data_IF_306471098147
#
_entry.id   IF_306471098147
#
_cell.length_a   1.000
_cell.length_b   1.000
_cell.length_c   1.000
_cell.angle_alpha   90.00
_cell.angle_beta   90.00
_cell.angle_gamma   90.00
#
_symmetry.space_group_name_H-M   'P 1'
#
loop_
_entity.id
_entity.type
_entity.pdbx_description
1 polymer ?
#
# COMPACT_ATOMS: atom_id res chain seq x y z
N UNK A 1 -24.06 -37.67 -16.27
CA UNK A 1 -23.23 -36.54 -16.61
C UNK A 1 -23.70 -35.37 -16.05
N UNK A 2 -23.77 -34.34 -14.93
CA UNK A 2 -23.98 -33.26 -14.65
C UNK A 2 -22.67 -32.29 -14.32
N UNK A 3 -22.45 -31.62 -15.10
CA UNK A 3 -21.69 -30.41 -15.75
C UNK A 3 -21.36 -29.36 -14.25
N UNK A 4 -20.07 -29.66 -13.76
CA UNK A 4 -19.82 -28.88 -12.88
C UNK A 4 -19.41 -27.28 -13.13
N UNK A 5 -20.35 -26.11 -12.89
CA UNK A 5 -19.32 -24.74 -13.10
C UNK A 5 -18.86 -24.54 -12.19
N UNK A 6 -17.60 -24.45 -12.23
CA UNK A 6 -16.71 -23.88 -11.41
C UNK A 6 -16.76 -22.18 -11.39
N UNK A 7 -17.62 -21.68 -10.73
CA UNK A 7 -16.91 -20.03 -10.78
C UNK A 7 -15.45 -19.73 -10.33
N UNK A 8 -14.80 -19.56 -11.01
CA UNK A 8 -13.39 -18.96 -11.12
C UNK A 8 -13.82 -17.37 -10.53
N UNK A 9 -13.54 -16.99 -9.16
CA UNK A 9 -13.70 -15.38 -8.59
C UNK A 9 -12.05 -15.32 -8.51
N UNK A 10 -11.81 -14.39 -9.91
CA UNK A 10 -10.76 -13.71 -9.82
C UNK A 10 -10.32 -12.49 -8.92
N UNK A 11 -10.11 -12.80 -8.00
CA UNK A 11 -9.68 -11.46 -6.77
C UNK A 11 -8.64 -10.56 -7.25
N UNK A 12 -9.32 -9.68 -8.20
CA UNK A 12 -8.67 -8.39 -8.82
C UNK A 12 -7.96 -7.83 -7.05
N UNK A 13 -6.74 -8.04 -6.92
CA UNK A 13 -6.27 -6.95 -5.92
C UNK A 13 -6.13 -5.52 -6.03
N UNK A 14 -6.69 -4.85 -5.84
CA UNK A 14 -7.16 -3.66 -6.59
C UNK A 14 -6.41 -2.66 -5.00
N UNK A 15 -5.01 -2.46 -5.59
CA UNK A 15 -4.00 -1.98 -4.96
C UNK A 15 -4.35 0.22 -5.44
N UNK A 16 -5.01 0.54 -4.62
CA UNK A 16 -5.40 1.90 -4.90
C UNK A 16 -4.27 2.59 -3.96
N UNK A 17 -3.46 3.37 -5.11
CA UNK A 17 -2.06 4.11 -4.24
C UNK A 17 -2.72 5.52 -4.81
N UNK A 18 -2.42 6.19 -3.29
CA UNK A 18 -2.89 8.03 -3.57
C UNK A 18 -1.49 8.51 -3.39
N UNK A 19 -1.03 9.62 -4.49
CA UNK A 19 0.07 9.81 -4.83
C UNK A 19 -0.11 11.21 -4.34
N UNK A 20 0.07 11.90 -3.45
CA UNK A 20 0.03 13.23 -3.10
C UNK A 20 1.35 14.04 -2.91
N UNK A 21 1.21 14.98 -4.31
CA UNK A 21 2.36 15.69 -5.06
C UNK A 21 2.32 17.52 -4.01
N UNK A 22 2.57 17.84 -3.12
CA UNK A 22 2.86 18.98 -2.67
C UNK A 22 4.27 19.91 -3.37
N UNK A 23 3.89 20.90 -4.44
CA UNK A 23 4.68 22.08 -4.94
C UNK A 23 5.03 22.69 -4.07
N UNK A 24 6.22 23.47 -3.64
CA UNK A 24 6.31 24.61 -3.59
C UNK A 24 7.34 25.90 -4.17
N UNK A 25 6.67 26.69 -4.72
CA UNK A 25 7.05 27.79 -5.43
C UNK A 25 8.33 28.25 -5.75
N UNK A 26 9.22 28.72 -6.53
CA UNK A 26 10.31 29.14 -6.42
C UNK A 26 10.35 30.52 -5.94
N UNK A 27 11.59 30.82 -5.14
CA UNK A 27 11.85 31.94 -4.52
C UNK A 27 12.58 33.01 -5.10
N UNK A 28 12.49 33.82 -5.32
CA UNK A 28 13.69 35.33 -5.67
C UNK A 28 13.28 36.50 -5.04
N UNK A 29 14.89 36.03 -3.94
CA UNK A 29 15.37 37.56 -2.98
C UNK A 29 15.72 38.45 -3.30
N UNK A 30 15.52 39.47 -3.31
CA UNK A 30 16.84 40.77 -3.38
C UNK A 30 16.84 41.37 -1.74
N UNK A 31 17.59 41.49 -1.71
CA UNK A 31 18.10 42.49 -0.58
C UNK A 31 19.32 43.71 -0.96
N UNK A 32 19.31 45.07 -0.35
CA UNK A 32 19.68 45.92 -0.70
C UNK A 32 20.43 46.97 0.64
N UNK A 33 21.69 46.90 0.82
CA UNK A 33 21.83 47.80 1.91
C UNK A 33 22.93 48.83 1.61
N UNK A 34 22.44 50.02 1.77
CA UNK A 34 23.49 51.10 1.54
C UNK A 34 24.39 50.78 2.24
N UNK A 35 25.60 51.52 1.95
CA UNK A 35 27.65 51.70 2.84
C UNK A 35 27.47 53.13 2.89
N UNK A 36 27.60 53.23 4.17
CA UNK A 36 27.68 54.94 4.49
C UNK A 36 29.05 55.19 3.87
N UNK A 37 29.29 56.10 3.66
CA UNK A 37 30.61 56.68 3.19
C UNK A 37 31.56 57.21 4.11
N UNK A 38 32.73 57.91 4.86
CA UNK A 38 33.24 58.51 5.65
C UNK A 38 33.08 60.15 5.19
N UNK A 39 32.56 60.59 6.13
CA UNK A 39 32.27 62.37 6.19
C UNK A 39 32.78 63.01 7.10
N UNK A 40 34.17 63.17 7.21
CA UNK A 40 34.83 63.59 8.50
C UNK A 40 35.58 65.38 8.30
N UNK A 41 35.15 65.74 7.35
CA UNK A 41 35.27 67.33 7.00
C UNK A 41 36.72 67.08 6.20
N UNK A 42 37.53 66.16 6.45
CA UNK A 42 38.62 65.82 5.67
C UNK A 42 38.85 65.21 4.42
N UNK A 43 38.97 65.76 3.77
CA UNK A 43 38.59 65.15 2.05
C UNK A 43 39.78 64.14 1.53
N UNK A 44 41.12 64.95 2.04
CA UNK A 44 41.93 63.55 1.47
C UNK A 44 42.12 62.16 2.58
N UNK A 45 42.03 62.22 3.83
CA UNK A 45 41.29 61.31 4.51
C UNK A 45 40.11 60.15 4.46
N UNK A 46 39.15 61.30 4.17
CA UNK A 46 37.60 60.40 3.62
C UNK A 46 37.95 59.70 2.47
N UNK A 47 38.61 60.63 1.48
CA UNK A 47 38.96 59.64 0.14
C UNK A 47 39.52 58.09 0.19
N UNK A 48 40.50 58.55 0.90
CA UNK A 48 41.86 57.47 0.86
C UNK A 48 40.84 56.12 1.84
N UNK A 49 40.24 56.46 3.04
CA UNK A 49 39.03 55.32 3.71
C UNK A 49 38.10 54.71 2.55
N UNK A 50 37.02 55.54 1.95
CA UNK A 50 36.26 55.56 0.95
C UNK A 50 36.74 54.39 -0.24
N UNK A 51 37.81 54.64 -0.73
CA UNK A 51 38.93 53.66 -1.48
C UNK A 51 39.24 52.44 -1.21
N UNK A 52 39.67 52.26 0.11
CA UNK A 52 39.51 51.15 0.54
C UNK A 52 38.44 50.13 1.04
N UNK A 53 37.27 51.30 1.96
CA UNK A 53 35.82 50.20 1.43
C UNK A 53 35.69 49.88 0.25
N UNK A 54 35.73 50.76 -0.82
CA UNK A 54 35.49 49.86 -2.05
C UNK A 54 36.10 48.71 -2.68
N UNK A 55 37.78 49.17 -2.25
CA UNK A 55 38.27 48.13 -2.48
C UNK A 55 37.88 46.56 -1.77
N UNK A 56 37.54 46.63 -0.69
CA UNK A 56 37.40 45.34 0.14
C UNK A 56 35.90 44.64 -0.41
N UNK A 57 34.78 45.59 -0.40
CA UNK A 57 33.75 45.05 -0.38
C UNK A 57 33.46 44.94 -1.80
N UNK A 58 34.67 45.31 -3.08
CA UNK A 58 34.23 44.84 -4.15
C UNK A 58 35.35 43.11 -4.58
N UNK A 59 36.17 42.60 -3.86
CA UNK A 59 36.88 41.53 -3.07
C UNK A 59 35.66 41.08 -2.82
N UNK A 60 34.48 40.96 -1.95
CA UNK A 60 33.92 40.30 -1.49
C UNK A 60 32.75 39.77 -2.56
N UNK A 61 32.60 40.37 -3.27
CA UNK A 61 32.00 39.94 -4.97
C UNK A 61 32.27 38.21 -4.81
N UNK A 62 30.69 37.71 -4.77
CA UNK A 62 31.02 36.39 -4.66
C UNK A 62 29.80 35.69 -5.46
N UNK A 63 29.55 34.44 -5.54
CA UNK A 63 28.74 34.49 -6.71
C UNK A 63 28.65 32.54 -6.46
N UNK A 64 27.58 31.89 -6.13
CA UNK A 64 27.54 30.17 -5.53
C UNK A 64 26.16 30.19 -6.84
N UNK A 65 26.97 29.21 -7.28
CA UNK A 65 25.24 28.25 -7.96
C UNK A 65 25.73 26.58 -7.77
N UNK A 66 24.46 26.18 -7.63
CA UNK A 66 24.32 24.86 -6.95
C UNK A 66 22.89 24.25 -7.61
N UNK A 67 22.56 23.14 -8.70
CA UNK A 67 21.99 23.01 -9.37
C UNK A 67 21.17 24.28 -9.66
N UNK A 68 19.55 24.45 -9.50
CA UNK A 68 18.91 25.55 -10.11
C UNK A 68 18.66 26.51 -8.77
N UNK A 69 19.68 26.29 -7.77
CA UNK A 69 19.41 27.29 -6.58
C UNK A 69 21.10 28.43 -6.83
N UNK A 70 20.67 29.48 -6.55
CA UNK A 70 22.05 30.34 -7.15
C UNK A 70 21.71 31.64 -6.05
N UNK A 71 23.07 31.97 -5.32
CA UNK A 71 23.11 33.03 -4.68
C UNK A 71 24.29 33.71 -5.04
N UNK A 72 24.27 35.51 -4.86
CA UNK A 72 25.13 36.34 -5.54
C UNK A 72 25.23 37.12 -4.33
N UNK A 73 26.31 37.77 -4.68
CA UNK A 73 26.49 38.88 -3.65
C UNK A 73 27.53 39.99 -4.02
N UNK A 74 27.14 41.43 -4.61
CA UNK A 74 27.63 42.59 -5.37
C UNK A 74 27.72 43.66 -4.72
N UNK A 75 29.10 44.50 -4.49
CA UNK A 75 29.34 45.54 -4.38
C UNK A 75 29.03 46.35 -5.42
N UNK A 76 28.22 47.07 -5.35
CA UNK A 76 28.19 48.02 -6.56
C UNK A 76 28.87 49.68 -6.01
N UNK A 77 29.90 50.28 -6.93
CA UNK A 77 30.44 51.20 -6.58
C UNK A 77 30.04 52.30 -6.74
N UNK A 78 28.97 52.55 -7.59
CA UNK A 78 28.45 54.01 -7.85
C UNK A 78 27.56 54.04 -7.75
N UNK A 79 26.47 52.91 -6.97
CA UNK A 79 25.87 53.49 -5.94
C UNK A 79 25.79 53.36 -4.63
N UNK A 80 27.07 52.70 -4.21
CA UNK A 80 27.86 52.61 -2.90
C UNK A 80 26.56 51.70 -2.09
N UNK A 81 26.44 50.76 -2.74
CA UNK A 81 25.56 49.88 -2.20
C UNK A 81 25.60 48.16 -2.32
N UNK A 82 25.81 47.17 -1.25
CA UNK A 82 25.69 45.86 -0.90
C UNK A 82 24.58 45.30 -1.18
N UNK A 83 24.46 44.36 -2.91
CA UNK A 83 23.18 43.55 -3.23
C UNK A 83 23.54 42.54 -2.77
N UNK A 84 22.28 41.55 -2.18
CA UNK A 84 22.19 40.07 -2.53
C UNK A 84 20.84 39.43 -3.04
N UNK A 85 21.50 38.79 -4.01
CA UNK A 85 20.70 37.63 -4.47
C UNK A 85 20.33 36.55 -4.24
N UNK A 86 19.13 36.07 -3.93
CA UNK A 86 19.31 34.35 -3.96
C UNK A 86 17.95 33.68 -4.74
N UNK A 87 18.15 32.83 -5.24
CA UNK A 87 17.11 32.02 -6.31
C UNK A 87 17.12 30.97 -5.41
N UNK A 88 16.06 29.98 -4.90
CA UNK A 88 15.55 29.17 -4.10
C UNK A 88 14.96 28.19 -5.46
N UNK A 89 15.22 27.50 -5.96
CA UNK A 89 14.14 26.46 -7.13
C UNK A 89 12.98 25.70 -6.21
N UNK A 90 12.14 25.67 -7.01
CA UNK A 90 10.78 25.05 -6.41
C UNK A 90 11.40 23.65 -5.49
N UNK A 91 10.95 22.81 -4.77
CA UNK A 91 10.54 21.55 -4.29
C UNK A 91 9.85 20.94 -4.20
N UNK A 92 9.44 19.91 -4.87
CA UNK A 92 8.63 18.54 -4.73
C UNK A 92 8.66 17.63 -4.08
N UNK A 93 7.43 17.98 -3.07
CA UNK A 93 7.39 17.16 -2.03
C UNK A 93 6.63 15.80 -2.40
N UNK A 94 7.14 14.32 -2.50
CA UNK A 94 5.74 13.40 -3.03
C UNK A 94 5.77 12.09 -1.77
N UNK A 95 4.25 12.33 -1.52
CA UNK A 95 3.71 11.75 -0.17
C UNK A 95 3.28 10.41 -0.63
N UNK A 96 3.81 9.21 -0.92
CA UNK A 96 2.88 7.59 -1.46
C UNK A 96 1.87 7.02 -0.42
N UNK A 97 0.74 7.13 0.07
CA UNK A 97 0.24 6.55 0.68
C UNK A 97 -0.11 5.40 0.49
N UNK A 98 0.54 3.94 1.16
CA UNK A 98 -0.56 3.08 0.16
C UNK A 98 -1.51 2.40 1.02
N UNK A 99 -2.89 2.60 0.73
CA UNK A 99 -3.54 1.70 1.37
C UNK A 99 -4.26 0.32 1.04
N UNK A 100 -3.52 -0.74 1.58
CA UNK A 100 -4.13 -1.84 1.62
C UNK A 100 -5.48 -1.80 2.23
N UNK A 101 -6.78 -2.30 1.38
CA UNK A 101 -7.42 -2.44 1.78
C UNK A 101 -7.97 -3.75 1.48
N UNK A 102 -7.42 -4.25 2.59
CA UNK A 102 -7.61 -5.96 2.79
C UNK A 102 -9.15 -5.95 2.88
N UNK A 103 -9.68 -6.48 1.87
CA UNK A 103 -10.89 -7.01 1.14
C UNK A 103 -10.97 -8.21 1.85
N UNK A 104 -12.19 -8.02 2.94
CA UNK A 104 -12.46 -9.27 3.71
C UNK A 104 -13.46 -10.04 2.39
N UNK A 105 -12.81 -11.47 1.90
CA UNK A 105 -13.94 -12.42 1.34
C UNK A 105 -14.75 -12.75 2.26
N UNK A 106 -15.75 -12.13 2.12
CA UNK A 106 -17.14 -12.84 3.12
C UNK A 106 -17.33 -13.82 2.06
N UNK A 107 -17.24 -15.26 2.21
CA UNK A 107 -17.62 -16.23 1.40
C UNK A 107 -18.42 -16.88 2.14
N UNK A 108 -20.19 -16.59 1.26
CA UNK A 108 -21.13 -16.46 1.70
C UNK A 108 -21.46 -17.76 1.37
N UNK A 109 -21.10 -19.00 1.80
CA UNK A 109 -21.31 -20.27 1.84
C UNK A 109 -23.11 -20.54 1.45
N UNK A 110 -23.71 -20.41 0.14
CA UNK A 110 -25.33 -20.74 0.15
C UNK A 110 -25.39 -21.89 1.04
N UNK A 111 -25.77 -22.51 1.72
CA UNK A 111 -25.68 -23.97 2.04
C UNK A 111 -27.01 -24.38 1.17
N UNK A 112 -26.79 -25.10 0.20
CA UNK A 112 -27.45 -25.83 -0.26
C UNK A 112 -28.08 -26.58 0.57
N UNK A 113 -29.69 -27.08 0.80
CA UNK A 113 -30.05 -27.90 1.38
C UNK A 113 -30.08 -28.96 0.83
N UNK A 114 -28.99 -30.45 1.46
CA UNK A 114 -28.48 -31.33 1.00
C UNK A 114 -30.02 -32.34 1.57
N UNK A 115 -30.78 -32.56 0.51
CA UNK A 115 -31.96 -33.67 0.91
C UNK A 115 -31.14 -34.68 1.69
N UNK A 116 -31.24 -34.75 2.59
CA UNK A 116 -31.37 -35.67 3.75
C UNK A 116 -32.25 -36.54 3.76
N UNK A 117 -31.78 -38.06 2.89
CA UNK A 117 -32.71 -39.07 2.49
C UNK A 117 -33.56 -39.58 3.70
N UNK A 118 -34.67 -39.19 4.49
CA UNK A 118 -35.46 -39.21 6.14
C UNK A 118 -34.76 -40.50 6.61
N UNK A 119 -34.53 -40.88 7.39
CA UNK A 119 -34.08 -41.81 8.01
C UNK A 119 -35.18 -42.45 8.51
N UNK A 120 -34.84 -44.39 7.87
CA UNK A 120 -35.50 -45.38 7.40
C UNK A 120 -36.78 -45.07 8.52
N UNK A 121 -37.96 -45.69 8.37
CA UNK A 121 -38.75 -45.78 9.34
C UNK A 121 -39.12 -46.94 9.84
N UNK A 122 -39.64 -46.57 11.29
CA UNK A 122 -39.62 -47.61 12.67
C UNK A 122 -40.44 -48.80 11.85
N UNK A 123 -41.01 -49.17 11.25
CA UNK A 123 -41.79 -49.97 10.02
C UNK A 123 -41.02 -50.83 9.40
N UNK A 124 -40.37 -49.68 8.29
CA UNK A 124 -39.38 -50.00 7.55
C UNK A 124 -37.70 -51.60 8.50
N UNK A 125 -37.72 -50.93 9.11
CA UNK A 125 -36.82 -51.69 10.32
C UNK A 125 -37.37 -53.08 10.71
N UNK A 126 -38.88 -53.23 11.15
CA UNK A 126 -39.17 -53.68 11.41
C UNK A 126 -39.67 -55.32 10.42
N UNK A 127 -39.74 -54.43 9.24
CA UNK A 127 -39.88 -55.55 7.63
C UNK A 127 -38.19 -56.47 7.83
N UNK A 128 -37.01 -55.66 7.72
CA UNK A 128 -35.98 -56.04 7.58
C UNK A 128 -35.50 -56.91 8.28
N UNK A 129 -35.80 -56.62 10.21
CA UNK A 129 -35.77 -58.23 11.00
C UNK A 129 -36.70 -59.32 10.80
N UNK A 130 -37.84 -58.87 10.48
CA UNK A 130 -38.58 -60.30 9.95
C UNK A 130 -37.95 -60.93 8.98
N UNK A 131 -37.85 -60.30 7.98
CA UNK A 131 -36.80 -61.14 6.91
C UNK A 131 -35.71 -62.17 7.07
N UNK A 132 -34.76 -61.21 7.94
CA UNK A 132 -33.38 -62.15 8.57
C UNK A 132 -34.16 -63.54 9.09
N UNK A 133 -35.06 -63.27 10.39
CA UNK A 133 -35.56 -64.24 11.11
C UNK A 133 -36.33 -65.63 9.90
N UNK A 134 -36.95 -65.12 8.82
CA UNK A 134 -37.57 -66.10 8.22
C UNK A 134 -36.61 -66.96 7.44
N UNK A 135 -35.53 -66.02 6.81
CA UNK A 135 -34.39 -66.54 5.95
C UNK A 135 -33.33 -68.21 7.24
N UNK A 136 -32.78 -67.51 8.41
CA UNK A 136 -32.82 -68.50 9.55
C UNK A 136 -33.55 -69.21 9.83
N UNK A 137 -34.82 -69.36 9.91
CA UNK A 137 -35.65 -70.71 10.55
C UNK A 137 -35.52 -71.73 9.13
N UNK A 138 -35.98 -71.67 8.03
CA UNK A 138 -35.57 -71.93 6.75
C UNK A 138 -34.44 -72.79 6.56
N UNK A 139 -32.96 -71.69 6.82
CA UNK A 139 -31.98 -72.58 6.64
C UNK A 139 -31.85 -73.48 8.04
N UNK A 140 -31.96 -73.63 9.30
CA UNK A 140 -32.53 -74.49 10.12
C UNK A 140 -33.45 -75.50 10.41
N UNK A 141 -34.53 -75.60 9.24
CA UNK A 141 -35.42 -76.61 8.86
C UNK A 141 -34.28 -77.15 7.79
N UNK A 142 -33.93 -76.63 6.47
CA UNK A 142 -33.20 -77.36 5.82
C UNK A 142 -32.08 -78.41 6.32
N UNK A 143 -31.27 -77.31 7.17
CA UNK A 143 -30.72 -78.67 7.85
C UNK A 143 -31.08 -79.52 8.49
N UNK A 144 -32.11 -79.53 9.77
CA UNK A 144 -32.47 -80.33 10.48
C UNK A 144 -33.17 -81.86 9.62
N UNK A 145 -33.97 -80.88 8.17
CA UNK A 145 -34.28 -82.06 7.12
C UNK A 145 -33.34 -83.06 6.41
N UNK A 146 -32.38 -82.06 6.51
CA UNK A 146 -30.92 -83.12 5.84
C UNK A 146 -30.41 -83.91 6.76
N UNK A 147 -30.04 -83.81 7.97
CA UNK A 147 -29.86 -84.36 8.78
C UNK A 147 -30.59 -85.43 9.12
N UNK A 148 -31.85 -85.43 9.27
CA UNK A 148 -32.92 -86.60 9.47
C UNK A 148 -32.82 -87.75 8.55
N UNK A 149 -32.24 -87.19 7.40
CA UNK A 149 -31.84 -88.59 6.05
C UNK A 149 -30.84 -89.17 6.29
N UNK A 150 -30.00 -88.57 6.81
CA UNK A 150 -28.25 -89.53 6.80
C UNK A 150 -28.45 -90.13 8.10
N UNK A 151 -29.49 -90.44 9.11
CA UNK A 151 -29.79 -91.33 10.54
C UNK A 151 -30.78 -92.11 9.83
N UNK A 152 -31.03 -92.56 8.36
CA UNK A 152 -31.98 -93.73 8.16
C UNK A 152 -30.83 -94.66 7.81
N UNK A 153 -29.59 -94.41 7.45
CA UNK A 153 -28.84 -94.95 7.07
C UNK A 153 -27.81 -95.69 7.82
N UNK A 154 -28.02 -96.78 8.86
CA UNK A 154 -26.99 -97.13 9.39
C UNK A 154 -27.38 -99.21 9.12
#
# INVERSE_FOLDING_TARGET
>A
MMQENTLLKTEIQKRDSIKSTVVNQAINDKLITPIVQSNTGNAVFDSLVNAKVDEILSKLNTSKNSGDNSYKLIYDKLTKQLEFYAQIAQTKNENTAIKEQKTKTIIQVKKIPVLVKKPLSKLEKFFIGLGILAIIYIGFKVVGFIRRKTSVWV
#
